data_IF_393983529079
#
_entry.id   IF_393983529079
#
_cell.length_a   1.000
_cell.length_b   1.000
_cell.length_c   1.000
_cell.angle_alpha   90.00
_cell.angle_beta   90.00
_cell.angle_gamma   90.00
#
_symmetry.space_group_name_H-M   'P 1'
#
loop_
_entity.id
_entity.type
_entity.pdbx_description
1 polymer ?
#
# COMPACT_ATOMS: atom_id res chain seq x y z
N UNK A 1 6.94 12.05 -3.25
CA UNK A 1 6.03 12.41 -2.93
C UNK A 1 5.55 13.42 -2.74
N UNK A 2 5.49 14.08 -1.16
CA UNK A 2 4.73 15.17 -0.99
C UNK A 2 4.44 16.21 -2.25
N UNK A 3 5.61 16.89 -2.61
CA UNK A 3 5.41 17.99 -3.88
C UNK A 3 4.15 17.12 -4.83
N UNK A 4 4.55 16.38 -5.18
CA UNK A 4 3.52 15.44 -6.26
C UNK A 4 2.29 15.44 -5.71
N UNK A 5 2.10 15.05 -4.85
CA UNK A 5 0.66 14.85 -4.11
C UNK A 5 0.06 16.24 -3.78
N UNK A 6 0.69 17.15 -3.54
CA UNK A 6 0.01 18.60 -3.60
C UNK A 6 -0.21 19.38 -5.04
N UNK A 7 0.51 19.28 -6.24
CA UNK A 7 0.27 19.16 -7.26
C UNK A 7 -0.95 18.75 -8.17
N UNK A 8 -1.23 17.19 -7.54
CA UNK A 8 -2.22 16.50 -7.69
C UNK A 8 -3.64 16.84 -7.12
N UNK A 9 -3.39 17.43 -6.20
CA UNK A 9 -4.50 17.79 -5.30
C UNK A 9 -6.14 18.32 -5.94
N UNK A 10 -5.71 19.05 -7.01
CA UNK A 10 -7.15 19.30 -7.72
C UNK A 10 -7.13 18.38 -9.21
N UNK A 11 -6.58 17.60 -9.36
CA UNK A 11 -6.58 16.63 -10.07
C UNK A 11 -7.98 15.55 -9.98
N UNK A 12 -8.78 15.01 -10.99
CA UNK A 12 -9.77 14.15 -10.53
C UNK A 12 -9.09 12.76 -10.39
N UNK A 13 -7.34 12.68 -10.50
CA UNK A 13 -6.84 11.31 -10.68
C UNK A 13 -6.39 10.86 -9.00
N UNK A 14 -6.84 10.12 -8.35
CA UNK A 14 -6.36 9.09 -7.33
C UNK A 14 -5.20 8.93 -7.28
N UNK A 15 -4.14 9.52 -6.54
CA UNK A 15 -2.70 9.40 -6.48
C UNK A 15 -2.11 8.01 -6.07
N UNK A 16 -1.75 7.07 -6.03
CA UNK A 16 -1.72 5.62 -5.75
C UNK A 16 0.20 5.74 -5.26
N UNK A 17 0.69 5.73 -4.30
CA UNK A 17 1.96 5.91 -4.16
C UNK A 17 2.77 4.03 -3.44
N UNK A 18 3.67 3.42 -4.30
CA UNK A 18 4.43 2.83 -4.34
C UNK A 18 5.37 2.80 -3.12
N UNK A 19 5.40 2.14 -1.89
CA UNK A 19 6.49 2.01 -0.89
C UNK A 19 7.78 1.22 -1.47
N UNK A 20 8.81 2.05 -0.92
CA UNK A 20 10.06 1.22 -0.99
C UNK A 20 10.04 -0.30 -0.42
N UNK A 21 9.28 -0.82 0.45
CA UNK A 21 9.59 -2.17 1.28
C UNK A 21 8.17 -2.22 1.62
N UNK A 22 7.52 -3.47 1.86
CA UNK A 22 6.83 -3.67 2.41
C UNK A 22 7.05 -3.73 3.82
N UNK A 23 7.97 -4.09 4.54
CA UNK A 23 8.54 -4.32 6.20
C UNK A 23 9.39 -2.85 6.38
N UNK A 24 8.96 -1.88 6.06
CA UNK A 24 9.00 -0.69 6.60
C UNK A 24 8.14 0.35 7.28
N UNK A 25 7.51 0.08 8.46
CA UNK A 25 6.27 0.95 8.80
C UNK A 25 6.54 2.40 8.78
N UNK A 26 8.21 2.73 9.19
CA UNK A 26 8.05 4.11 9.51
C UNK A 26 8.14 4.56 8.19
N UNK A 27 8.55 4.09 6.93
CA UNK A 27 8.16 4.80 5.84
C UNK A 27 6.44 5.21 5.18
N UNK A 28 5.93 4.20 5.77
CA UNK A 28 4.58 3.86 5.11
C UNK A 28 3.88 5.13 6.01
N UNK A 29 4.09 5.12 7.46
CA UNK A 29 3.75 6.17 8.10
C UNK A 29 3.85 7.30 7.29
N UNK A 30 5.49 7.92 7.32
CA UNK A 30 5.53 9.02 6.51
C UNK A 30 5.04 9.46 5.01
N UNK A 31 4.97 8.42 4.42
CA UNK A 31 4.24 8.38 3.28
C UNK A 31 2.57 8.63 3.67
N UNK A 32 1.80 8.15 4.75
CA UNK A 32 -0.05 8.61 5.09
C UNK A 32 0.41 9.90 6.02
N UNK A 33 1.23 10.41 6.54
CA UNK A 33 1.40 11.41 6.91
C UNK A 33 1.61 12.45 6.10
N UNK A 34 2.12 12.20 4.66
CA UNK A 34 2.37 13.50 3.82
C UNK A 34 0.46 12.98 3.48
N UNK A 35 -0.07 12.04 3.08
CA UNK A 35 -1.34 12.45 2.84
C UNK A 35 -1.69 11.61 1.09
N UNK A 36 -0.66 10.49 1.42
CA UNK A 36 -1.61 9.49 0.44
C UNK A 36 -2.00 8.45 0.91
N UNK A 37 -3.88 8.20 0.36
CA UNK A 37 -4.55 7.36 0.68
C UNK A 37 -4.34 5.95 -0.04
N UNK A 38 -3.87 5.78 -0.94
CA UNK A 38 -3.84 4.71 -1.78
C UNK A 38 -2.31 4.10 -1.91
N UNK A 39 -1.81 2.94 -1.31
CA UNK A 39 -0.36 2.42 -1.31
C UNK A 39 -0.08 1.14 -1.57
N UNK A 40 0.64 1.13 -2.34
CA UNK A 40 1.15 0.01 -2.78
C UNK A 40 2.66 -0.79 -2.42
N UNK A 41 2.41 -2.19 -1.99
CA UNK A 41 3.37 -2.60 -1.00
C UNK A 41 3.95 -3.67 -1.91
N UNK A 42 4.97 -3.51 -2.52
CA UNK A 42 6.02 -4.60 -3.22
C UNK A 42 6.80 -5.16 -3.23
N UNK A 43 7.06 -6.67 -3.90
CA UNK A 43 7.37 -8.13 -3.45
C UNK A 43 6.80 -8.31 -2.08
N UNK A 44 5.17 -8.86 -1.65
CA UNK A 44 4.62 -8.90 -1.08
C UNK A 44 5.33 -10.70 -1.02
N UNK A 45 4.91 -11.47 -0.38
CA UNK A 45 5.20 -13.25 -0.16
C UNK A 45 4.68 -14.29 0.42
N UNK A 46 3.87 -13.42 1.38
CA UNK A 46 3.30 -14.12 2.26
C UNK A 46 1.87 -13.46 3.04
N UNK A 47 1.10 -14.43 3.57
CA UNK A 47 -0.28 -13.62 3.91
C UNK A 47 -0.12 -13.08 5.32
N UNK A 48 1.34 -13.41 5.89
CA UNK A 48 1.63 -12.43 7.24
C UNK A 48 2.06 -11.36 6.51
N UNK A 49 3.22 -11.42 5.89
CA UNK A 49 3.80 -9.97 5.20
C UNK A 49 2.87 -9.23 4.66
N UNK A 50 1.46 -9.80 4.14
CA UNK A 50 0.36 -8.76 3.72
C UNK A 50 -0.48 -8.10 5.06
N UNK A 51 -0.68 -9.03 6.29
CA UNK A 51 -0.96 -8.48 7.60
C UNK A 51 -0.15 -7.43 7.87
N UNK A 52 0.83 -7.72 7.78
CA UNK A 52 1.89 -6.82 8.56
C UNK A 52 2.24 -5.78 7.66
N UNK A 53 1.72 -5.49 6.46
CA UNK A 53 1.50 -4.10 5.64
C UNK A 53 0.36 -3.69 5.95
N UNK A 54 -0.55 -4.12 6.18
CA UNK A 54 -2.15 -3.71 6.98
C UNK A 54 -1.88 -2.95 8.04
N UNK A 55 -1.09 -3.52 8.90
CA UNK A 55 -1.62 -3.16 10.13
C UNK A 55 -0.44 -1.67 9.89
N UNK A 56 0.91 -1.58 9.36
CA UNK A 56 1.40 -0.59 9.37
C UNK A 56 0.54 0.90 8.66
N UNK A 57 -0.45 0.67 8.13
CA UNK A 57 -1.50 1.61 7.81
C UNK A 57 -2.49 2.15 8.89
N UNK A 58 -2.96 1.36 10.06
CA UNK A 58 -4.02 1.39 10.79
C UNK A 58 -3.36 1.48 12.19
N UNK A 59 -4.39 2.56 12.79
CA UNK A 59 -4.07 2.84 14.37
C UNK A 59 -4.54 1.90 15.13
N UNK A 60 -3.70 1.41 15.95
CA UNK A 60 -4.33 0.81 17.18
C UNK A 60 -5.89 0.81 17.78
N UNK A 61 -6.61 -0.29 17.70
CA UNK A 61 -5.96 -1.37 18.48
C UNK A 61 -5.54 -2.25 17.05
N UNK A 62 -6.41 -1.99 15.99
CA UNK A 62 -6.16 -2.81 14.29
C UNK A 62 -4.54 -2.78 13.66
N UNK A 63 -4.24 -1.92 14.27
CA UNK A 63 -2.66 -2.10 13.36
C UNK A 63 -1.11 -0.96 14.52
N UNK A 64 -0.18 -1.02 13.80
CA UNK A 64 0.62 -0.11 14.43
C UNK A 64 1.30 1.41 14.24
N UNK A 65 0.48 1.67 13.56
CA UNK A 65 0.93 3.51 12.54
C UNK A 65 1.00 4.24 14.06
N UNK A 66 1.87 4.67 13.84
CA UNK A 66 2.06 5.83 15.24
C UNK A 66 1.09 7.73 15.01
N UNK A 67 0.95 7.86 15.62
CA UNK A 67 -0.07 9.08 15.60
C UNK A 67 0.72 10.01 15.33
N UNK A 68 0.09 10.79 14.59
CA UNK A 68 0.41 12.19 14.21
C UNK A 68 -0.62 12.93 13.91
N UNK A 69 -0.36 14.46 14.60
CA UNK A 69 -1.84 15.38 14.39
C UNK A 69 -1.81 16.41 13.70
N UNK A 70 -0.80 17.09 13.62
CA UNK A 70 -0.66 18.39 13.35
C UNK A 70 0.16 17.93 11.67
N UNK A 71 -0.28 17.28 10.71
CA UNK A 71 0.16 16.91 9.54
C UNK A 71 -0.55 16.71 8.30
N UNK A 72 -0.07 16.50 6.83
CA UNK A 72 -1.52 16.85 5.67
C UNK A 72 -2.55 16.27 5.87
N UNK A 73 -1.99 15.13 6.10
CA UNK A 73 -2.99 14.35 5.94
C UNK A 73 -4.61 14.33 6.81
N UNK A 74 -4.30 15.27 8.12
CA UNK A 74 -5.19 15.79 9.22
C UNK A 74 -5.81 17.00 8.49
N UNK A 75 -5.13 17.40 7.28
CA UNK A 75 -5.15 19.29 7.45
C UNK A 75 -4.71 19.96 8.11
N UNK A 76 -3.74 19.84 8.90
CA UNK A 76 -3.03 20.41 10.41
C UNK A 76 -3.99 20.68 11.32
N UNK A 77 -5.04 19.63 11.82
CA UNK A 77 -5.61 19.65 12.98
C UNK A 77 -6.46 20.93 12.44
N UNK A 78 -6.95 21.84 11.87
CA UNK A 78 -7.24 22.83 11.70
C UNK A 78 -8.28 23.12 12.69
N UNK A 79 -9.13 22.61 12.65
CA UNK A 79 -9.87 21.85 13.99
C UNK A 79 -10.63 20.90 14.67
N UNK A 80 -10.85 20.70 15.48
CA UNK A 80 -10.95 19.34 16.23
C UNK A 80 -11.88 18.59 15.67
N UNK A 81 -13.01 18.85 14.94
CA UNK A 81 -14.17 18.12 14.29
C UNK A 81 -13.57 17.55 13.42
N UNK A 82 -12.78 17.93 12.52
CA UNK A 82 -12.10 17.17 11.15
C UNK A 82 -10.99 16.12 12.02
N UNK A 83 -10.19 16.50 12.34
CA UNK A 83 -8.95 15.37 13.21
C UNK A 83 -10.08 14.55 13.87
N UNK A 84 -11.49 14.49 14.28
CA UNK A 84 -11.77 13.39 15.17
C UNK A 84 -12.32 12.83 13.99
N UNK A 85 -13.07 13.43 12.97
CA UNK A 85 -13.79 12.63 12.14
C UNK A 85 -12.53 12.01 11.27
N UNK A 86 -11.64 12.24 10.91
CA UNK A 86 -10.23 11.38 10.32
C UNK A 86 -10.03 10.28 10.95
N UNK A 87 -10.26 10.91 12.12
CA UNK A 87 -9.34 9.26 12.61
C UNK A 87 -10.82 8.17 13.17
N UNK A 88 -12.11 8.53 12.76
CA UNK A 88 -13.02 7.53 12.37
C UNK A 88 -13.24 6.78 11.29
N UNK A 89 -12.53 7.69 9.92
CA UNK A 89 -12.67 7.10 8.38
C UNK A 89 -11.21 7.19 8.07
N UNK A 90 -10.31 7.14 8.83
CA UNK A 90 -8.93 6.49 8.00
C UNK A 90 -8.25 5.17 7.69
N UNK A 91 -8.86 4.55 8.56
CA UNK A 91 -9.03 3.22 8.68
C UNK A 91 -9.77 2.25 7.17
N UNK A 92 -10.93 3.10 7.15
CA UNK A 92 -11.81 2.58 5.95
C UNK A 92 -11.58 3.25 4.19
N UNK A 93 -10.67 4.85 4.83
CA UNK A 93 -10.40 5.25 3.31
C UNK A 93 -9.44 4.75 2.73
N UNK A 94 -8.34 4.40 3.87
CA UNK A 94 -6.87 4.02 3.24
C UNK A 94 -6.67 2.50 2.66
N UNK A 95 -6.27 2.62 1.08
CA UNK A 95 -6.39 1.38 0.41
C UNK A 95 -5.02 0.89 0.36
N UNK A 96 -4.85 -0.83 0.45
CA UNK A 96 -3.93 -1.23 0.31
C UNK A 96 -3.77 -2.58 -0.41
N UNK A 97 -3.03 -2.22 -1.20
CA UNK A 97 -2.80 -2.70 -2.69
C UNK A 97 -1.18 -4.00 -1.97
N UNK A 98 -1.32 -4.99 -2.87
CA UNK A 98 -0.26 -5.92 -2.25
C UNK A 98 0.10 -6.36 -3.65
N UNK A 99 1.73 -5.95 -4.05
CA UNK A 99 2.26 -6.04 -5.29
C UNK A 99 2.70 -8.19 -5.13
N UNK A 100 2.53 -8.64 -5.67
CA UNK A 100 2.60 -9.67 -6.35
C UNK A 100 3.82 -9.91 -7.31
N UNK A 101 4.93 -10.38 -7.14
CA UNK A 101 5.87 -10.18 -8.40
C UNK A 101 7.42 -11.13 -8.30
N UNK A 102 7.11 -12.24 -7.31
CA UNK A 102 8.07 -13.29 -7.39
C UNK A 102 6.97 -15.10 -7.90
N UNK A 103 7.60 -16.05 -8.95
CA UNK A 103 6.96 -17.23 -9.26
C UNK A 103 6.52 -17.78 -7.83
N UNK A 104 7.36 -17.74 -7.22
CA UNK A 104 7.03 -18.86 -5.82
C UNK A 104 5.42 -18.42 -5.04
N UNK A 105 5.36 -16.65 -5.42
CA UNK A 105 4.20 -16.11 -4.71
C UNK A 105 3.30 -16.38 -4.62
N UNK A 106 3.10 -16.61 -6.02
CA UNK A 106 1.68 -17.24 -6.94
C UNK A 106 0.75 -17.63 -6.67
N UNK A 107 1.18 -19.26 -5.88
CA UNK A 107 0.33 -20.58 -5.81
C UNK A 107 -0.06 -18.97 -3.68
N UNK A 108 0.44 -18.70 -3.33
CA UNK A 108 -0.11 -18.15 -2.12
C UNK A 108 -1.18 -16.42 -2.26
N UNK A 109 -1.59 -16.46 -3.48
CA UNK A 109 -2.46 -15.40 -3.54
C UNK A 109 -3.72 -16.17 -2.98
N UNK A 110 -4.35 -17.01 -3.41
CA UNK A 110 -5.69 -17.02 -2.03
C UNK A 110 -5.62 -16.95 -0.69
N UNK A 111 -4.37 -17.29 -0.30
CA UNK A 111 -4.25 -16.50 1.48
C UNK A 111 -3.68 -15.25 1.61
N UNK A 112 -3.03 -14.77 0.71
CA UNK A 112 -3.03 -12.85 0.59
C UNK A 112 -4.34 -12.44 0.04
N UNK A 113 -5.01 -12.59 -0.68
CA UNK A 113 -6.41 -12.74 -0.71
C UNK A 113 -7.12 -12.49 0.52
N UNK A 114 -7.06 -13.26 0.91
CA UNK A 114 -8.07 -13.10 2.49
C UNK A 114 -7.37 -12.63 3.36
N UNK A 115 -6.54 -12.03 3.66
CA UNK A 115 -5.80 -11.12 4.67
C UNK A 115 -6.87 -9.76 4.54
N UNK A 116 -7.46 -9.78 5.92
CA UNK A 116 -8.41 -8.32 5.96
C UNK A 116 -7.52 -6.81 6.14
N UNK A 117 -8.29 -6.18 5.08
CA UNK A 117 -7.69 -4.94 4.65
C UNK A 117 -6.75 -4.90 3.85
N UNK A 118 -6.74 -6.15 3.11
CA UNK A 118 -5.79 -5.88 1.47
C UNK A 118 -7.18 -5.81 0.46
N UNK A 119 -7.06 -4.25 -0.53
CA UNK A 119 -7.69 -4.13 -1.05
C UNK A 119 -7.68 -4.23 -2.25
N UNK A 120 -6.39 -4.92 -2.46
CA UNK A 120 -6.25 -5.12 -3.87
C UNK A 120 -5.10 -6.10 -4.26
N UNK A 121 -4.69 -7.04 -5.21
CA UNK A 121 -3.77 -7.28 -5.73
C UNK A 121 -3.04 -6.93 -7.44
N UNK A 122 -1.70 -6.61 -6.91
CA UNK A 122 -1.07 -5.94 -8.14
C UNK A 122 -0.02 -6.88 -8.69
N UNK A 123 0.05 -7.11 -10.16
CA UNK A 123 1.03 -8.09 -10.24
C UNK A 123 2.21 -6.73 -11.30
N UNK A 124 3.35 -7.50 -10.44
CA UNK A 124 4.63 -6.82 -11.28
C UNK A 124 5.27 -7.81 -12.48
N UNK A 125 4.70 -7.65 -13.55
CA UNK A 125 5.31 -8.83 -14.65
C UNK A 125 6.79 -8.57 -15.16
N UNK A 126 7.06 -7.46 -15.03
CA UNK A 126 9.11 -7.35 -15.47
C UNK A 126 9.51 -8.30 -14.19
N UNK A 127 9.06 -7.80 -12.85
CA UNK A 127 10.03 -8.60 -11.72
C UNK A 127 9.59 -10.36 -11.45
N UNK A 128 8.36 -10.97 -11.97
CA UNK A 128 7.39 -12.16 -12.45
C UNK A 128 8.08 -12.58 -13.39
N UNK A 129 8.34 -11.85 -14.43
CA UNK A 129 9.26 -12.67 -15.25
C UNK A 129 10.80 -12.70 -15.17
N UNK A 130 11.17 -11.69 -14.05
CA UNK A 130 12.59 -11.78 -13.88
C UNK A 130 12.77 -13.39 -12.25
N UNK A 131 11.95 -13.29 -12.18
CA UNK A 131 11.63 -14.08 -11.07
C UNK A 131 12.07 -15.97 -11.75
N UNK A 132 11.37 -15.65 -12.90
CA UNK A 132 11.37 -16.72 -13.53
C UNK A 132 12.50 -17.51 -14.43
N UNK A 133 13.47 -16.50 -14.44
CA UNK A 133 14.64 -16.34 -15.21
C UNK A 133 14.85 -15.98 -16.45
N UNK A 134 13.33 -15.00 -17.07
CA UNK A 134 12.93 -14.60 -18.40
C UNK A 134 13.20 -12.82 -18.10
N UNK A 135 14.17 -12.61 -17.77
CA UNK A 135 14.45 -11.14 -17.16
C UNK A 135 14.19 -10.27 -18.47
N UNK A 136 13.43 -9.26 -18.52
CA UNK A 136 12.84 -8.46 -19.80
C UNK A 136 11.87 -8.92 -21.06
N UNK A 137 11.70 -10.03 -20.72
CA UNK A 137 10.61 -10.67 -20.98
C UNK A 137 9.37 -10.68 -20.53
N UNK A 138 8.52 -9.88 -19.92
CA UNK A 138 7.37 -9.72 -19.62
C UNK A 138 6.05 -10.59 -20.16
N UNK A 139 6.18 -10.39 -21.02
CA UNK A 139 4.68 -11.50 -22.27
C UNK A 139 5.51 -12.60 -22.86
N UNK A 140 6.32 -13.05 -21.85
CA UNK A 140 6.52 -14.50 -21.97
C UNK A 140 5.46 -15.89 -22.06
N UNK A 141 5.16 -16.52 -23.11
CA UNK A 141 3.98 -16.86 -22.49
C UNK A 141 3.37 -17.73 -21.15
N UNK A 142 4.81 -18.06 -20.60
CA UNK A 142 4.94 -18.97 -19.11
C UNK A 142 4.67 -17.67 -17.85
N UNK A 143 4.95 -16.35 -18.67
CA UNK A 143 4.58 -15.64 -17.40
C UNK A 143 3.18 -14.89 -17.42
N UNK A 144 2.38 -15.03 -18.40
CA UNK A 144 1.19 -14.56 -19.14
C UNK A 144 0.23 -15.71 -18.24
N UNK A 145 0.40 -17.08 -18.42
CA UNK A 145 -0.25 -17.97 -18.09
C UNK A 145 -0.20 -18.49 -16.70
N UNK A 146 0.49 -18.16 -15.37
CA UNK A 146 1.25 -18.26 -14.43
C UNK A 146 -0.06 -17.55 -13.50
#
# INVERSE_FOLDING_TARGET
>A
VLQQLQVLQPSPCEPIVRVPSADDPVVVKRVLDCGAQSIIFPMVTSAEQAAAAVASTRYPPDGIRGVMTTARMTNYAIDSESLMQYYKSAADEICVIVQIEDAASVDLIPEIAQVRGVDGIFFGPSDLAASMGLLGQPSHAEVVSL
#
